data_IF_374818823375
#
_entry.id   IF_374818823375
#
_cell.length_a   1.000
_cell.length_b   1.000
_cell.length_c   1.000
_cell.angle_alpha   90.00
_cell.angle_beta   90.00
_cell.angle_gamma   90.00
#
_symmetry.space_group_name_H-M   'P 1'
#
loop_
_entity.id
_entity.type
_entity.pdbx_description
1 polymer ?
#
# COMPACT_ATOMS: atom_id res chain seq x y z
N UNK A 1 -32.04 -42.99 43.64
CA UNK A 1 -31.57 -44.79 42.65
C UNK A 1 -30.73 -45.22 41.50
N UNK A 2 -29.49 -44.54 41.36
CA UNK A 2 -28.76 -45.31 41.22
C UNK A 2 -29.13 -47.02 41.24
N UNK A 3 -28.35 -48.01 40.58
CA UNK A 3 -27.46 -48.28 39.55
C UNK A 3 -27.10 -49.38 38.75
N UNK A 4 -26.07 -49.78 38.23
CA UNK A 4 -25.55 -50.76 37.81
C UNK A 4 -25.90 -51.41 36.28
N UNK A 5 -25.49 -52.54 35.77
CA UNK A 5 -23.79 -52.72 35.57
C UNK A 5 -23.49 -53.05 33.73
N UNK A 6 -21.93 -52.89 33.59
CA UNK A 6 -21.19 -53.73 33.08
C UNK A 6 -20.03 -53.27 32.36
N UNK A 7 -18.87 -52.58 33.13
CA UNK A 7 -17.50 -53.48 33.55
C UNK A 7 -16.75 -53.63 31.88
N UNK A 8 -15.73 -52.66 31.99
CA UNK A 8 -14.19 -52.97 32.10
C UNK A 8 -13.81 -54.03 31.23
N UNK A 9 -12.48 -53.50 30.32
CA UNK A 9 -11.18 -53.38 30.60
C UNK A 9 -10.45 -52.94 29.63
N UNK A 10 -9.20 -52.86 30.36
CA UNK A 10 -8.00 -52.69 29.26
C UNK A 10 -7.35 -51.34 28.99
N UNK A 11 -6.82 -50.27 29.54
CA UNK A 11 -5.44 -50.24 29.62
C UNK A 11 -4.44 -50.58 28.52
N UNK A 12 -3.78 -49.12 28.40
CA UNK A 12 -2.44 -49.12 27.59
C UNK A 12 -2.52 -47.78 27.47
N UNK A 13 -2.05 -46.85 28.30
CA UNK A 13 -0.46 -46.58 28.36
C UNK A 13 0.54 -45.82 27.17
N UNK A 14 0.27 -44.39 28.04
CA UNK A 14 0.59 -42.92 27.53
C UNK A 14 2.13 -43.03 26.19
N UNK A 15 2.81 -42.84 25.62
CA UNK A 15 4.12 -42.48 25.17
C UNK A 15 4.23 -41.24 24.29
N UNK A 16 4.05 -39.98 25.44
CA UNK A 16 4.98 -38.83 24.97
C UNK A 16 6.75 -38.67 24.79
N UNK A 17 7.09 -38.15 23.80
CA UNK A 17 8.56 -37.64 23.34
C UNK A 17 8.37 -36.59 24.14
N UNK A 18 9.41 -36.91 25.25
CA UNK A 18 9.99 -35.56 25.16
C UNK A 18 11.87 -35.52 25.12
N UNK A 19 12.41 -35.15 24.52
CA UNK A 19 14.14 -34.85 23.97
C UNK A 19 14.81 -34.85 25.43
N UNK A 20 15.54 -35.73 25.96
CA UNK A 20 16.16 -35.60 27.25
C UNK A 20 17.64 -34.30 26.43
N UNK A 21 17.93 -33.22 27.84
CA UNK A 21 19.36 -32.86 27.61
C UNK A 21 20.14 -33.06 28.58
N UNK A 22 21.44 -33.72 28.61
CA UNK A 22 21.96 -33.81 29.88
C UNK A 22 22.90 -33.38 30.71
N UNK A 23 22.38 -32.92 32.16
CA UNK A 23 23.29 -32.23 33.05
C UNK A 23 24.85 -32.30 33.05
N UNK A 24 25.14 -31.42 33.14
CA UNK A 24 27.16 -31.52 33.59
C UNK A 24 27.27 -31.81 34.72
N UNK A 25 28.34 -32.56 35.59
CA UNK A 25 28.12 -33.05 36.88
C UNK A 25 29.29 -31.83 37.22
N UNK A 26 28.95 -31.47 38.65
CA UNK A 26 29.55 -30.43 39.40
C UNK A 26 30.41 -31.21 40.59
N UNK A 27 31.82 -30.88 40.11
CA UNK A 27 33.06 -31.50 40.58
C UNK A 27 34.04 -30.21 41.91
N UNK A 28 33.54 -30.39 42.93
CA UNK A 28 34.18 -29.44 43.71
C UNK A 28 36.13 -30.40 44.01
N UNK A 29 36.77 -29.50 44.10
CA UNK A 29 37.98 -29.79 44.68
C UNK A 29 38.63 -28.86 45.36
N UNK A 30 38.73 -29.14 46.96
CA UNK A 30 39.92 -28.03 47.71
C UNK A 30 41.20 -28.55 47.93
N UNK A 31 42.01 -27.54 47.53
CA UNK A 31 43.54 -27.10 48.44
C UNK A 31 44.57 -28.14 48.93
N UNK A 32 45.42 -28.18 48.18
CA UNK A 32 46.91 -27.69 49.48
C UNK A 32 48.11 -27.74 48.46
N UNK A 33 48.83 -26.15 48.51
CA UNK A 33 50.38 -25.69 48.90
C UNK A 33 51.21 -26.66 48.01
N UNK A 34 52.08 -25.49 47.55
CA UNK A 34 53.81 -24.96 47.95
C UNK A 34 54.66 -25.79 46.41
N UNK A 35 54.98 -24.57 46.51
CA UNK A 35 56.84 -25.02 46.17
C UNK A 35 57.23 -25.61 44.21
N UNK A 36 57.99 -24.14 43.78
CA UNK A 36 58.64 -24.12 43.63
C UNK A 36 59.35 -22.85 42.13
N UNK A 37 59.91 -21.95 42.35
CA UNK A 37 60.74 -20.95 41.43
C UNK A 37 61.18 -21.60 40.21
N UNK A 38 60.73 -21.68 38.77
CA UNK A 38 61.59 -21.80 38.23
C UNK A 38 61.28 -20.88 36.97
N UNK A 39 62.32 -20.25 37.00
CA UNK A 39 62.31 -18.99 36.01
C UNK A 39 62.60 -19.55 34.88
N UNK A 40 61.74 -19.11 33.91
CA UNK A 40 61.90 -19.55 32.45
C UNK A 40 61.26 -17.68 31.60
N UNK A 41 61.95 -17.07 31.56
CA UNK A 41 61.97 -15.79 30.88
C UNK A 41 61.64 -15.94 29.46
N UNK A 42 60.14 -15.76 28.79
CA UNK A 42 60.01 -15.83 27.61
C UNK A 42 59.30 -14.22 27.73
N UNK A 43 60.55 -12.95 26.91
CA UNK A 43 59.74 -11.69 26.71
C UNK A 43 59.76 -11.77 25.51
N UNK A 44 57.98 -12.06 25.47
CA UNK A 44 56.74 -11.40 24.32
C UNK A 44 57.53 -10.10 23.95
N UNK A 45 58.19 -10.00 22.87
CA UNK A 45 58.44 -8.16 22.35
C UNK A 45 56.70 -8.23 21.74
N UNK A 46 55.47 -7.13 22.75
CA UNK A 46 54.25 -6.99 22.14
C UNK A 46 55.50 -6.05 21.15
N UNK A 47 55.37 -6.18 20.04
CA UNK A 47 55.50 -4.77 18.88
C UNK A 47 54.28 -4.09 19.35
N UNK A 48 54.75 -2.58 20.27
CA UNK A 48 53.77 -1.82 20.56
C UNK A 48 53.64 -0.86 19.20
N UNK A 49 52.38 -1.09 17.88
CA UNK A 49 52.46 0.45 17.44
C UNK A 49 52.36 1.40 18.09
N UNK A 50 53.34 2.11 17.56
CA UNK A 50 53.91 3.84 18.36
C UNK A 50 52.62 4.28 17.66
N UNK A 51 51.89 4.26 19.05
CA UNK A 51 50.87 5.54 18.27
C UNK A 51 51.51 6.76 17.77
N UNK A 52 51.34 7.02 17.06
CA UNK A 52 52.01 8.34 16.52
C UNK A 52 50.76 8.95 16.48
N UNK A 53 51.10 10.27 17.91
CA UNK A 53 49.76 11.28 18.21
C UNK A 53 50.00 12.09 16.97
N UNK A 54 48.93 11.79 15.92
CA UNK A 54 48.95 13.02 14.87
C UNK A 54 48.29 13.86 15.58
N UNK A 55 48.42 14.96 16.20
CA UNK A 55 47.80 16.77 16.22
C UNK A 55 46.62 16.82 14.78
N UNK A 56 45.65 16.05 15.20
CA UNK A 56 44.42 16.65 14.62
C UNK A 56 44.61 18.05 14.43
N UNK A 57 45.11 18.76 12.72
CA UNK A 57 44.40 20.23 12.61
C UNK A 57 43.44 21.11 12.66
N UNK A 58 42.72 21.89 13.26
CA UNK A 58 41.30 22.51 12.48
C UNK A 58 41.19 22.54 11.17
N UNK A 59 42.05 22.71 10.56
CA UNK A 59 41.87 22.65 8.89
C UNK A 59 41.59 21.69 8.84
N UNK A 60 42.27 20.61 8.52
CA UNK A 60 41.83 19.02 8.39
C UNK A 60 40.53 18.87 8.72
N UNK A 61 40.34 18.92 9.92
CA UNK A 61 38.64 18.89 9.80
C UNK A 61 37.94 19.30 9.06
N UNK A 62 38.45 21.06 9.01
CA UNK A 62 37.50 21.55 8.15
C UNK A 62 37.35 21.65 7.15
N UNK A 63 38.38 20.90 6.49
CA UNK A 63 38.35 20.46 4.63
C UNK A 63 37.29 19.26 4.92
N UNK A 64 37.38 18.44 5.88
CA UNK A 64 36.81 17.53 5.46
C UNK A 64 35.12 17.28 5.58
N UNK A 65 34.93 18.38 6.35
CA UNK A 65 33.49 18.49 6.68
C UNK A 65 32.78 19.41 5.43
N UNK A 66 33.78 20.45 4.93
CA UNK A 66 33.36 21.44 3.78
C UNK A 66 33.52 19.85 2.22
N UNK A 67 33.77 19.20 2.23
CA UNK A 67 33.59 17.95 1.29
C UNK A 67 32.57 16.90 1.77
N UNK A 68 32.55 16.56 2.60
CA UNK A 68 31.00 15.95 3.03
C UNK A 68 30.25 16.79 2.96
N UNK A 69 30.11 17.89 3.06
CA UNK A 69 28.84 19.04 2.73
C UNK A 69 28.88 18.79 1.15
N UNK A 70 29.35 19.54 0.69
CA UNK A 70 29.65 19.49 -0.84
C UNK A 70 28.66 17.78 -1.83
N UNK A 71 29.61 16.70 -0.97
CA UNK A 71 28.66 15.33 -1.73
C UNK A 71 27.63 15.32 -0.67
N UNK A 72 27.28 15.42 0.29
CA UNK A 72 26.03 15.49 0.51
C UNK A 72 24.76 16.33 -0.58
N UNK A 73 24.95 17.81 -0.44
CA UNK A 73 24.69 18.47 -1.21
C UNK A 73 24.35 18.24 -2.94
N UNK A 74 24.84 17.11 -3.42
CA UNK A 74 24.48 16.57 -4.61
C UNK A 74 24.11 15.43 -4.28
N UNK A 75 23.96 14.19 -3.17
CA UNK A 75 23.55 13.47 -2.99
C UNK A 75 22.03 13.46 -2.59
N UNK A 76 21.42 14.31 -1.79
CA UNK A 76 20.38 14.36 -1.48
C UNK A 76 19.09 14.78 -2.34
N UNK A 77 19.12 15.36 -3.24
CA UNK A 77 18.08 15.83 -4.51
C UNK A 77 18.01 14.68 -5.28
N UNK A 78 19.27 13.58 -5.77
CA UNK A 78 19.32 12.47 -5.89
C UNK A 78 18.43 11.31 -5.64
N UNK A 79 18.67 11.18 -3.89
CA UNK A 79 18.05 10.49 -3.30
C UNK A 79 16.50 10.62 -2.69
N UNK A 80 16.22 11.91 -2.98
CA UNK A 80 14.65 12.30 -2.64
C UNK A 80 13.98 11.77 -4.11
N UNK A 81 14.49 12.38 -5.62
CA UNK A 81 14.13 11.34 -6.73
C UNK A 81 13.83 9.78 -6.33
N UNK A 82 15.21 9.59 -6.10
CA UNK A 82 14.89 7.75 -5.97
C UNK A 82 13.72 7.31 -5.24
N UNK A 83 13.41 7.77 -3.71
CA UNK A 83 12.40 7.62 -2.88
C UNK A 83 11.15 7.89 -3.05
N UNK A 84 10.92 9.00 -4.39
CA UNK A 84 10.01 9.40 -4.55
C UNK A 84 9.59 7.90 -5.88
N UNK A 85 10.50 7.93 -6.75
CA UNK A 85 10.21 6.54 -7.85
C UNK A 85 10.13 4.92 -6.97
N UNK A 86 10.76 4.89 -6.06
CA UNK A 86 10.52 3.56 -5.31
C UNK A 86 8.64 3.73 -5.03
N UNK A 87 8.10 4.49 -4.40
CA UNK A 87 7.00 5.22 -3.71
C UNK A 87 5.89 4.82 -4.94
N UNK A 88 6.10 5.50 -6.17
CA UNK A 88 5.63 5.59 -7.26
C UNK A 88 5.44 3.75 -7.79
N UNK A 89 6.80 3.56 -7.74
CA UNK A 89 6.71 1.47 -7.69
C UNK A 89 6.00 0.53 -7.44
N UNK A 90 6.13 1.14 -6.08
CA UNK A 90 4.95 0.22 -4.69
C UNK A 90 3.66 0.77 -5.45
N UNK A 91 3.11 2.11 -5.55
CA UNK A 91 1.65 2.44 -5.79
C UNK A 91 1.25 1.47 -7.11
N UNK A 92 2.22 1.42 -8.40
CA UNK A 92 2.13 0.31 -9.60
C UNK A 92 1.63 -0.75 -8.93
N UNK A 93 2.39 -1.51 -8.36
CA UNK A 93 2.37 -2.77 -7.57
C UNK A 93 0.93 -3.04 -6.86
N UNK A 94 0.39 -1.75 -6.34
CA UNK A 94 -0.94 -2.04 -5.44
C UNK A 94 -1.93 -1.98 -6.29
N UNK A 95 -1.82 -1.19 -7.06
CA UNK A 95 -3.07 -0.86 -8.21
C UNK A 95 -3.52 -2.02 -9.70
N UNK A 96 -1.82 -2.31 -9.57
CA UNK A 96 -1.97 -3.59 -10.62
C UNK A 96 -2.74 -5.03 -9.46
N UNK A 97 -2.64 -4.98 -8.28
CA UNK A 97 -2.96 -6.00 -7.43
C UNK A 97 -4.38 -5.93 -8.05
N UNK A 98 -5.26 -4.70 -7.80
CA UNK A 98 -6.55 -4.04 -7.65
C UNK A 98 -7.27 -4.76 -9.36
N UNK A 99 -6.52 -4.40 -10.12
CA UNK A 99 -6.56 -4.79 -11.77
C UNK A 99 -7.24 -5.94 -11.98
N UNK A 100 -5.50 -6.97 -11.21
CA UNK A 100 -5.89 -8.61 -11.34
C UNK A 100 -7.51 -9.40 -10.56
N UNK A 101 -7.46 -8.27 -9.26
CA UNK A 101 -8.88 -8.57 -8.57
C UNK A 101 -9.80 -8.42 -9.25
N UNK A 102 -9.91 -7.33 -10.00
CA UNK A 102 -11.04 -7.23 -10.54
C UNK A 102 -11.31 -8.01 -11.87
N UNK A 103 -10.52 -8.72 -12.32
CA UNK A 103 -10.40 -9.76 -13.83
C UNK A 103 -10.79 -10.76 -13.43
N UNK A 104 -10.48 -11.14 -11.86
CA UNK A 104 -10.40 -12.71 -11.08
C UNK A 104 -12.15 -12.60 -11.12
N UNK A 105 -12.98 -11.39 -10.53
CA UNK A 105 -13.89 -11.56 -10.22
C UNK A 105 -14.75 -11.37 -11.20
N UNK A 106 -14.44 -10.71 -12.48
CA UNK A 106 -15.04 -10.08 -14.11
C UNK A 106 -15.25 -12.08 -14.59
N UNK A 107 -14.30 -12.83 -14.33
CA UNK A 107 -14.35 -14.50 -14.84
C UNK A 107 -15.14 -14.83 -14.06
N UNK A 108 -15.45 -14.91 -12.76
CA UNK A 108 -16.43 -15.44 -11.93
C UNK A 108 -17.75 -14.90 -11.84
N UNK A 109 -18.11 -13.48 -12.98
CA UNK A 109 -19.10 -13.28 -12.37
C UNK A 109 -19.76 -12.67 -13.96
N UNK A 110 -19.59 -13.62 -14.82
CA UNK A 110 -20.39 -13.92 -15.94
C UNK A 110 -20.04 -12.25 -16.96
N UNK A 111 -18.57 -12.20 -16.94
CA UNK A 111 -18.25 -11.03 -17.77
C UNK A 111 -18.27 -9.44 -16.98
N UNK A 112 -19.12 -9.69 -15.92
CA UNK A 112 -19.51 -8.41 -15.63
C UNK A 112 -18.75 -7.96 -14.56
N UNK A 113 -17.98 -6.78 -15.05
CA UNK A 113 -16.79 -5.64 -14.16
C UNK A 113 -17.72 -5.91 -12.59
N UNK A 114 -16.91 -5.66 -11.49
CA UNK A 114 -17.70 -5.22 -9.96
C UNK A 114 -18.22 -4.38 -9.68
N UNK A 115 -19.54 -4.21 -9.26
CA UNK A 115 -20.37 -2.92 -8.66
C UNK A 115 -19.45 -1.84 -8.21
N UNK A 116 -19.32 -0.30 -8.72
CA UNK A 116 -18.96 0.52 -7.88
C UNK A 116 -19.32 0.30 -6.48
N UNK A 117 -20.68 0.15 -6.25
CA UNK A 117 -21.37 0.10 -4.75
C UNK A 117 -22.68 -0.83 -4.91
N UNK A 118 -22.99 -1.21 -3.82
CA UNK A 118 -24.45 -2.10 -3.99
C UNK A 118 -25.36 -1.18 -1.99
N UNK A 119 -26.29 -0.82 -2.76
CA UNK A 119 -27.26 -0.32 -1.17
C UNK A 119 -26.49 0.10 -0.38
N UNK A 120 -26.60 1.87 -0.49
CA UNK A 120 -27.12 3.02 -0.19
C UNK A 120 -25.20 3.01 0.57
N UNK A 121 -24.19 2.71 -0.01
CA UNK A 121 -22.93 3.02 0.33
C UNK A 121 -22.42 1.71 1.25
N UNK A 122 -23.31 0.65 1.77
CA UNK A 122 -22.43 0.06 2.82
C UNK A 122 -22.08 -1.18 2.05
N UNK A 123 -22.06 -1.47 0.64
CA UNK A 123 -20.99 -2.29 0.09
C UNK A 123 -20.25 -1.80 -1.45
N UNK A 124 -19.27 -1.71 -1.03
CA UNK A 124 -18.49 -0.70 -2.09
C UNK A 124 -17.81 -1.53 -2.66
N UNK A 125 -17.03 -1.15 -4.10
CA UNK A 125 -15.95 -2.15 -4.37
C UNK A 125 -14.46 -2.83 -4.06
N UNK A 126 -14.49 -1.92 -2.76
CA UNK A 126 -12.97 -1.82 -2.06
C UNK A 126 -13.25 -2.41 -0.77
N UNK A 127 -14.91 -2.94 -0.27
CA UNK A 127 -15.43 -3.53 1.04
C UNK A 127 -16.52 -3.10 1.53
N UNK A 128 -16.78 -3.39 2.71
CA UNK A 128 -18.35 -3.18 2.93
C UNK A 128 -18.56 -2.15 4.55
N UNK A 129 -19.31 -1.53 4.79
CA UNK A 129 -19.38 -1.14 5.84
C UNK A 129 -20.01 -1.94 6.93
N UNK A 130 -19.80 -2.46 8.13
CA UNK A 130 -20.39 -3.54 9.34
C UNK A 130 -20.92 -2.57 10.10
N UNK A 131 -21.68 -1.46 9.75
CA UNK A 131 -22.42 -0.71 10.91
C UNK A 131 -21.48 0.03 11.87
N UNK A 132 -19.95 -0.48 12.21
CA UNK A 132 -19.10 0.21 12.82
C UNK A 132 -18.19 0.80 12.37
N UNK A 133 -17.63 0.11 11.72
CA UNK A 133 -16.32 0.23 10.79
C UNK A 133 -16.11 -0.03 9.05
N UNK A 134 -15.27 0.55 8.59
CA UNK A 134 -15.14 -0.19 7.15
C UNK A 134 -14.50 -1.23 6.95
N UNK A 135 -14.47 -2.28 6.57
CA UNK A 135 -13.80 -3.61 6.19
C UNK A 135 -13.54 -3.99 4.87
N UNK A 136 -12.52 -4.64 4.69
CA UNK A 136 -12.15 -4.91 3.16
C UNK A 136 -12.72 -6.48 2.88
N UNK A 137 -13.98 -6.66 2.66
CA UNK A 137 -14.51 -7.42 2.01
C UNK A 137 -15.62 -7.33 1.43
N UNK A 138 -16.02 -8.17 0.71
CA UNK A 138 -17.14 -8.40 -0.59
C UNK A 138 -16.26 -7.98 -1.83
N UNK A 139 -17.29 -7.83 -2.80
CA UNK A 139 -16.92 -6.90 -3.91
C UNK A 139 -15.74 -7.69 -4.77
N UNK A 140 -14.39 -7.01 -5.04
CA UNK A 140 -13.61 -7.69 -5.60
C UNK A 140 -12.42 -7.48 -4.60
N UNK A 141 -12.71 -7.19 -3.19
CA UNK A 141 -11.43 -7.39 -1.79
C UNK A 141 -11.51 -9.49 -1.62
N UNK A 142 -12.53 -9.76 -1.82
CA UNK A 142 -12.79 -11.46 -1.70
C UNK A 142 -11.20 -11.93 -2.90
N UNK A 143 -10.66 -11.40 -4.10
CA UNK A 143 -10.26 -12.05 -4.63
C UNK A 143 -9.30 -11.31 -4.52
N UNK A 144 -8.71 -10.55 -3.27
CA UNK A 144 -7.31 -9.96 -3.03
C UNK A 144 -6.70 -11.16 -1.84
N UNK A 145 -5.24 -11.25 -1.78
CA UNK A 145 -4.65 -12.11 -1.31
C UNK A 145 -4.88 -12.29 0.32
N UNK A 146 -5.08 -13.52 1.00
CA UNK A 146 -5.53 -13.46 2.41
C UNK A 146 -4.74 -12.37 3.44
N UNK A 147 -5.80 -11.47 3.81
CA UNK A 147 -5.22 -10.35 5.05
C UNK A 147 -4.70 -9.00 3.99
N UNK A 148 -5.37 -9.33 2.67
CA UNK A 148 -4.49 -7.51 2.39
C UNK A 148 -6.09 -6.85 2.36
N UNK A 149 -5.91 -6.14 3.55
CA UNK A 149 -6.39 -4.76 2.99
C UNK A 149 -5.96 -3.81 1.99
N UNK A 150 -6.50 -3.04 1.26
CA UNK A 150 -5.95 -2.27 0.31
C UNK A 150 -4.31 -1.71 0.58
N UNK A 151 -3.34 -2.27 0.11
CA UNK A 151 -2.26 -1.49 0.59
C UNK A 151 -2.01 0.29 0.32
N UNK A 152 -2.25 1.30 0.57
CA UNK A 152 -2.52 2.15 1.03
C UNK A 152 -1.20 3.05 -0.49
N UNK A 153 -1.62 4.01 -0.97
CA UNK A 153 -0.61 4.42 -1.70
C UNK A 153 0.39 5.19 -1.02
N UNK A 154 2.12 4.87 -0.66
CA UNK A 154 2.96 5.77 0.29
C UNK A 154 2.75 7.30 0.08
N UNK A 155 2.55 8.17 -1.03
CA UNK A 155 2.58 9.35 -1.17
C UNK A 155 1.02 9.64 -0.79
N UNK A 156 0.02 8.85 -0.77
CA UNK A 156 -1.42 9.44 -0.11
C UNK A 156 -1.26 10.03 1.48
N UNK A 157 -0.72 9.13 2.41
CA UNK A 157 -0.33 9.37 4.25
C UNK A 157 0.10 10.94 3.83
N UNK A 158 0.90 11.14 3.17
CA UNK A 158 1.19 12.72 3.13
C UNK A 158 0.43 14.17 2.52
N UNK A 159 -0.80 13.12 1.81
CA UNK A 159 -2.10 14.15 1.66
C UNK A 159 -3.12 13.90 2.19
N UNK A 160 -3.10 13.33 3.12
CA UNK A 160 -4.30 13.17 3.72
C UNK A 160 -4.39 14.34 4.93
N UNK A 161 -6.35 14.30 5.32
CA UNK A 161 -5.74 14.83 6.86
C UNK A 161 -5.71 14.07 7.92
N UNK A 162 -5.09 14.30 8.98
CA UNK A 162 -5.18 13.42 10.46
C UNK A 162 -6.31 13.28 10.72
N UNK A 163 -7.63 14.08 10.91
CA UNK A 163 -8.65 13.66 11.39
C UNK A 163 -9.76 13.01 10.57
N UNK A 164 -9.30 12.39 9.39
CA UNK A 164 -9.99 11.94 8.61
C UNK A 164 -10.87 10.93 8.87
N UNK A 165 -12.79 11.23 9.01
CA UNK A 165 -13.59 10.44 9.32
C UNK A 165 -14.38 9.40 7.89
N UNK A 166 -13.65 10.13 6.75
CA UNK A 166 -14.58 9.28 5.98
C UNK A 166 -13.98 9.12 4.56
N UNK A 167 -14.71 7.55 4.28
CA UNK A 167 -14.24 6.49 3.43
C UNK A 167 -12.62 5.86 3.38
N UNK A 168 -12.08 5.35 4.42
CA UNK A 168 -11.24 4.89 4.88
C UNK A 168 -11.35 3.06 4.38
N UNK A 169 -10.45 2.89 3.74
CA UNK A 169 -10.05 1.50 3.27
C UNK A 169 -9.78 1.34 1.22
N UNK A 170 -10.23 2.39 0.57
CA UNK A 170 -9.66 2.65 -0.19
C UNK A 170 -8.12 2.40 -0.57
N UNK A 171 -7.36 3.02 -0.17
CA UNK A 171 -5.73 3.31 0.09
C UNK A 171 -5.26 4.66 -0.79
N UNK A 172 -6.29 5.11 -1.14
CA UNK A 172 -5.71 6.08 -2.35
C UNK A 172 -6.58 5.54 -3.49
N UNK A 173 -6.72 4.70 -3.81
CA UNK A 173 -7.47 4.35 -5.34
C UNK A 173 -8.56 4.20 -5.07
N UNK A 174 -9.03 4.99 -6.50
CA UNK A 174 -10.30 5.21 -6.93
C UNK A 174 -10.96 4.45 -8.17
N UNK A 175 -12.07 3.85 -8.44
CA UNK A 175 -13.06 3.06 -9.45
C UNK A 175 -13.26 3.84 -10.43
N UNK A 176 -13.61 3.26 -11.70
CA UNK A 176 -14.60 3.70 -12.77
C UNK A 176 -15.86 3.55 -12.33
N UNK A 177 -16.58 3.96 -11.37
CA UNK A 177 -17.80 3.90 -11.01
C UNK A 177 -19.31 4.29 -11.94
N UNK A 178 -18.67 5.14 -13.04
CA UNK A 178 -19.98 5.64 -13.52
C UNK A 178 -19.67 4.93 -14.62
N UNK A 179 -18.76 4.10 -15.51
CA UNK A 179 -18.90 3.72 -16.77
C UNK A 179 -18.71 2.22 -16.33
N UNK A 180 -17.49 2.01 -16.07
CA UNK A 180 -17.43 0.40 -15.37
C UNK A 180 -18.15 0.31 -14.32
N UNK A 181 -17.60 0.43 -12.88
CA UNK A 181 -18.81 -0.57 -12.19
C UNK A 181 -20.60 -0.07 -11.97
N UNK A 182 -20.89 1.19 -12.78
CA UNK A 182 -22.12 1.42 -12.60
C UNK A 182 -22.50 1.63 -10.72
N UNK A 183 -23.98 2.35 -10.92
CA UNK A 183 -24.42 2.13 -9.53
C UNK A 183 -25.65 1.37 -9.04
N UNK A 184 -25.83 0.51 -8.56
CA UNK A 184 -27.20 -0.01 -8.22
C UNK A 184 -27.61 1.06 -7.54
N UNK A 185 -28.38 2.13 -8.04
CA UNK A 185 -28.92 3.23 -7.19
C UNK A 185 -29.02 4.47 -7.79
N UNK A 186 -30.07 5.15 -8.38
CA UNK A 186 -30.70 6.26 -8.80
C UNK A 186 -29.50 7.12 -9.34
N UNK A 187 -28.72 6.62 -9.79
CA UNK A 187 -28.13 8.14 -10.29
C UNK A 187 -28.16 8.13 -11.97
N UNK A 188 -29.35 8.39 -12.70
CA UNK A 188 -29.66 8.54 -13.84
C UNK A 188 -29.45 7.41 -15.11
N UNK A 189 -30.82 7.13 -15.50
CA UNK A 189 -30.65 7.10 -17.61
C UNK A 189 -29.60 6.14 -18.26
N UNK A 190 -29.50 5.34 -17.09
CA UNK A 190 -28.20 4.16 -17.76
C UNK A 190 -28.63 2.84 -17.07
N UNK A 191 -28.77 1.80 -17.83
CA UNK A 191 -29.42 0.75 -17.81
C UNK A 191 -28.66 0.17 -16.46
N UNK A 192 -28.77 -0.23 -15.03
CA UNK A 192 -28.61 0.15 -13.91
C UNK A 192 -27.69 -1.14 -13.49
N UNK A 193 -26.75 -1.91 -14.62
CA UNK A 193 -25.82 -3.08 -14.45
C UNK A 193 -24.51 -2.76 -14.26
N UNK A 194 -23.35 -3.40 -13.83
CA UNK A 194 -21.91 -2.52 -14.15
C UNK A 194 -21.78 -3.44 -15.66
N UNK A 195 -20.74 -3.06 -16.40
CA UNK A 195 -20.21 -2.77 -17.42
C UNK A 195 -20.04 -4.15 -17.86
N UNK A 196 -20.10 -5.25 -18.75
CA UNK A 196 -19.76 -6.58 -19.25
C UNK A 196 -18.28 -6.06 -19.70
N UNK A 197 -17.60 -6.72 -19.22
CA UNK A 197 -16.06 -6.61 -20.13
C UNK A 197 -16.04 -6.43 -21.47
N UNK A 198 -16.87 -7.90 -21.93
CA UNK A 198 -17.74 -7.63 -23.69
C UNK A 198 -17.70 -6.70 -24.42
N UNK A 199 -18.75 -5.23 -23.12
CA UNK A 199 -19.24 -4.26 -23.76
C UNK A 199 -18.28 -3.18 -23.66
N UNK A 200 -17.02 -3.02 -23.54
CA UNK A 200 -16.01 -2.21 -23.53
C UNK A 200 -15.50 -1.91 -24.67
N UNK A 201 -15.61 -1.49 -25.62
CA UNK A 201 -15.03 -1.38 -27.12
C UNK A 201 -13.30 -1.25 -26.47
N UNK A 202 -12.44 -0.57 -25.92
CA UNK A 202 -11.30 -0.56 -25.87
C UNK A 202 -10.98 -0.61 -24.48
N UNK A 203 -10.65 -2.19 -23.90
CA UNK A 203 -10.46 -2.22 -22.35
C UNK A 203 -8.79 -1.87 -21.94
N UNK A 204 -7.92 -1.74 -23.02
CA UNK A 204 -6.58 -1.15 -22.92
C UNK A 204 -7.07 0.46 -22.83
N UNK A 205 -7.58 0.98 -23.48
CA UNK A 205 -7.78 2.50 -22.74
C UNK A 205 -9.05 2.90 -21.91
N UNK A 206 -9.25 2.26 -21.42
CA UNK A 206 -10.89 2.46 -20.71
C UNK A 206 -10.26 2.36 -19.13
N UNK A 207 -9.95 3.36 -18.33
CA UNK A 207 -8.92 3.49 -17.13
C UNK A 207 -9.95 2.52 -16.12
N UNK A 208 -9.90 1.90 -15.64
CA UNK A 208 -10.34 0.75 -14.39
C UNK A 208 -10.44 1.15 -12.98
N UNK A 209 -9.30 1.66 -12.52
CA UNK A 209 -8.75 2.41 -11.23
C UNK A 209 -7.33 3.41 -11.64
N UNK A 210 -7.57 4.39 -10.78
CA UNK A 210 -6.45 5.60 -10.44
C UNK A 210 -6.26 5.81 -9.39
N UNK A 211 -5.10 6.52 -8.98
CA UNK A 211 -5.07 7.46 -7.46
C UNK A 211 -5.93 8.06 -7.52
N UNK A 212 -6.67 8.24 -6.84
CA UNK A 212 -7.41 9.17 -6.24
C UNK A 212 -7.63 10.19 -5.19
N UNK A 213 -8.44 11.21 -4.77
CA UNK A 213 -8.57 11.79 -3.67
C UNK A 213 -10.07 12.77 -3.61
N UNK A 214 -10.51 13.09 -2.82
CA UNK A 214 -11.32 13.74 -2.57
C UNK A 214 -11.33 14.88 -1.82
N UNK A 215 -11.31 16.30 -2.59
CA UNK A 215 -10.99 17.59 -1.69
C UNK A 215 -12.25 18.44 -1.19
N UNK A 216 -12.73 18.29 -0.10
CA UNK A 216 -13.95 19.04 0.33
C UNK A 216 -13.48 20.47 1.19
N UNK A 217 -13.82 21.92 -0.06
CA UNK A 217 -13.38 22.84 0.17
C UNK A 217 -14.89 23.81 1.18
N UNK A 218 -15.68 23.29 1.23
CA UNK A 218 -17.22 23.02 1.94
C UNK A 218 -16.96 23.07 3.68
N UNK A 219 -15.54 21.64 4.17
CA UNK A 219 -15.16 21.26 5.46
C UNK A 219 -13.68 21.94 5.22
N UNK A 220 -13.64 22.96 5.40
CA UNK A 220 -12.52 23.24 5.87
C UNK A 220 -10.84 22.97 4.85
N UNK A 221 -11.18 22.90 3.53
CA UNK A 221 -10.46 22.44 2.66
C UNK A 221 -9.34 21.00 3.32
N UNK A 222 -10.13 20.49 3.78
CA UNK A 222 -9.51 19.01 3.86
C UNK A 222 -9.83 17.64 2.30
N UNK A 223 -8.66 17.09 2.54
CA UNK A 223 -8.29 16.14 1.53
C UNK A 223 -8.84 14.69 2.59
N UNK A 224 -9.76 13.96 1.82
CA UNK A 224 -10.09 12.57 2.15
C UNK A 224 -10.35 11.85 0.82
N UNK A 225 -10.08 10.60 1.47
CA UNK A 225 -10.16 8.77 0.52
C UNK A 225 -11.17 9.04 -0.38
N UNK A 226 -11.13 8.61 -1.61
CA UNK A 226 -11.80 8.96 -2.67
C UNK A 226 -12.28 7.42 -3.40
N UNK A 227 -13.42 6.82 -3.75
CA UNK A 227 -13.99 5.44 -3.62
C UNK A 227 -14.02 5.44 -5.46
N UNK A 228 -14.27 6.59 -6.42
CA UNK A 228 -14.29 6.75 -7.73
C UNK A 228 -13.08 7.76 -8.55
N UNK A 229 -12.75 7.53 -9.50
CA UNK A 229 -12.00 7.97 -10.49
C UNK A 229 -13.43 8.87 -11.31
N UNK A 230 -13.74 9.76 -11.56
CA UNK A 230 -14.96 10.46 -11.73
C UNK A 230 -14.29 10.79 -13.32
N UNK A 231 -15.56 10.41 -14.58
CA UNK A 231 -15.08 11.53 -15.84
C UNK A 231 -15.10 13.08 -15.92
N UNK A 232 -14.40 13.89 -17.11
CA UNK A 232 -15.18 14.69 -17.07
C UNK A 232 -15.98 15.30 -17.48
N UNK A 233 -17.06 14.66 -18.33
CA UNK A 233 -17.77 14.87 -18.34
C UNK A 233 -19.33 13.64 -17.84
N UNK A 234 -19.79 13.83 -16.78
CA UNK A 234 -20.45 13.03 -15.78
C UNK A 234 -22.06 12.91 -16.03
N UNK A 235 -22.67 13.63 -17.43
CA UNK A 235 -24.20 14.20 -17.76
C UNK A 235 -24.76 14.90 -16.77
N UNK A 236 -24.17 15.48 -16.19
CA UNK A 236 -24.97 15.83 -14.94
C UNK A 236 -24.61 17.40 -13.91
N UNK A 237 -23.82 18.27 -14.96
CA UNK A 237 -23.15 19.46 -14.86
C UNK A 237 -21.28 19.57 -14.71
N UNK A 238 -20.92 20.14 -13.98
CA UNK A 238 -19.59 20.25 -14.14
C UNK A 238 -18.89 19.24 -12.84
N UNK A 239 -18.57 18.23 -13.50
CA UNK A 239 -17.86 17.44 -12.25
C UNK A 239 -16.93 17.47 -11.34
N UNK A 240 -16.56 17.44 -9.81
CA UNK A 240 -15.60 17.62 -9.23
C UNK A 240 -14.52 16.69 -9.67
N UNK A 241 -13.01 16.98 -9.86
CA UNK A 241 -12.12 15.65 -10.16
C UNK A 241 -12.19 15.45 -9.04
N UNK A 242 -11.59 14.08 -9.18
CA UNK A 242 -10.97 13.29 -8.03
C UNK A 242 -9.73 12.89 -8.33
N UNK A 243 -9.34 12.56 -9.51
CA UNK A 243 -8.01 12.05 -10.13
C UNK A 243 -6.78 12.93 -9.39
N UNK A 244 -5.58 11.69 -8.69
CA UNK A 244 -4.81 12.89 -7.96
C UNK A 244 -3.55 12.87 -8.45
N UNK A 245 -2.72 13.48 -8.92
CA UNK A 245 -1.67 13.80 -10.00
C UNK A 245 -0.59 13.77 -8.66
N UNK A 246 -0.46 13.19 -7.71
CA UNK A 246 0.84 12.77 -6.61
C UNK A 246 2.10 12.33 -7.29
N UNK A 247 2.10 11.81 -7.82
CA UNK A 247 3.55 11.10 -8.10
C UNK A 247 4.24 11.37 -8.91
N UNK A 248 4.88 13.15 -8.45
CA UNK A 248 5.55 13.91 -9.43
C UNK A 248 4.95 14.48 -10.31
N UNK A 249 3.54 15.08 -10.60
CA UNK A 249 2.43 15.52 -11.75
C UNK A 249 1.95 13.89 -12.10
N UNK A 250 2.35 13.14 -11.99
CA UNK A 250 1.72 11.90 -12.84
C UNK A 250 0.33 11.38 -11.73
N UNK A 251 -0.48 10.50 -12.54
CA UNK A 251 -1.13 9.54 -11.91
C UNK A 251 -0.53 7.91 -12.38
N UNK A 252 -1.14 7.02 -11.35
CA UNK A 252 -0.92 5.27 -11.72
C UNK A 252 -2.23 5.42 -11.94
N UNK A 253 -2.36 4.87 -13.58
CA UNK A 253 -3.78 3.78 -14.28
C UNK A 253 -3.53 2.43 -14.38
N UNK A 254 -4.78 1.81 -13.88
CA UNK A 254 -4.96 0.48 -14.00
C UNK A 254 -6.08 0.75 -14.88
N UNK A 255 -5.56 0.23 -16.22
CA UNK A 255 -6.77 -0.10 -17.26
C UNK A 255 -7.59 -1.20 -17.33
N UNK A 256 -8.60 -1.55 -18.10
CA UNK A 256 -9.56 -2.83 -17.68
C UNK A 256 -8.94 -3.91 -17.72
N UNK A 257 -7.89 -4.26 -18.99
CA UNK A 257 -7.34 -5.04 -19.28
C UNK A 257 -5.77 -5.53 -18.35
N UNK A 258 -5.97 -4.63 -17.16
CA UNK A 258 -4.95 -5.33 -16.01
C UNK A 258 -3.79 -4.67 -16.40
N UNK A 259 -3.19 -3.47 -17.26
CA UNK A 259 -1.60 -2.99 -17.36
C UNK A 259 -2.13 -2.05 -16.61
N UNK A 260 -1.05 -1.53 -16.18
CA UNK A 260 -0.64 -0.50 -15.65
C UNK A 260 0.39 0.79 -16.06
N UNK A 261 -0.14 1.88 -16.11
CA UNK A 261 0.21 2.86 -16.65
C UNK A 261 0.65 4.03 -16.29
N UNK A 262 1.57 5.27 -16.67
CA UNK A 262 1.76 6.44 -15.75
C UNK A 262 1.40 7.76 -16.50
N UNK A 263 0.10 8.61 -16.19
CA UNK A 263 -0.19 9.30 -16.99
C UNK A 263 0.09 10.93 -16.21
N UNK A 264 -0.11 12.05 -16.96
CA UNK A 264 0.20 13.38 -16.93
C UNK A 264 -0.68 14.07 -16.42
N UNK A 265 -0.90 14.83 -14.98
CA UNK A 265 -1.69 16.30 -15.26
C UNK A 265 -2.25 16.64 -16.48
N UNK A 266 -3.20 17.45 -16.90
CA UNK A 266 -3.52 18.21 -18.11
C UNK A 266 -4.55 19.32 -18.06
N UNK A 267 -5.71 18.83 -17.28
CA UNK A 267 -6.40 19.94 -16.64
C UNK A 267 -7.51 19.44 -15.95
N UNK A 268 -7.88 20.82 -15.43
CA UNK A 268 -9.13 20.27 -14.14
C UNK A 268 -9.99 21.79 -13.86
N UNK A 269 -11.12 21.50 -13.76
CA UNK A 269 -12.54 22.21 -13.76
C UNK A 269 -12.18 23.04 -12.34
N UNK A 270 -11.22 24.19 -12.29
CA UNK A 270 -11.09 24.94 -11.03
C UNK A 270 -9.31 25.26 -11.24
N UNK A 271 -9.85 26.80 -10.69
CA UNK A 271 -7.99 26.65 -10.24
C UNK A 271 -7.28 25.61 -8.51
N UNK A 272 -8.03 25.88 -7.79
CA UNK A 272 -8.26 25.59 -6.23
C UNK A 272 -7.98 23.93 -6.73
N UNK A 273 -8.39 23.30 -7.64
CA UNK A 273 -7.91 21.59 -7.92
C UNK A 273 -6.69 21.67 -8.69
N UNK A 274 -6.36 22.76 -9.17
CA UNK A 274 -5.55 23.07 -10.81
C UNK A 274 -4.09 22.93 -9.66
N UNK A 275 -3.95 24.02 -9.22
CA UNK A 275 -3.12 24.00 -7.57
C UNK A 275 -2.82 22.87 -6.87
N UNK A 276 -3.99 21.77 -6.73
CA UNK A 276 -3.65 20.77 -5.82
C UNK A 276 -3.22 19.66 -6.43
N UNK A 277 -3.22 19.97 -7.92
CA UNK A 277 -3.12 18.87 -8.52
C UNK A 277 -3.86 17.91 -8.98
N UNK A 278 -4.88 18.38 -8.74
CA UNK A 278 -6.90 17.45 -8.98
C UNK A 278 -7.11 17.62 -10.04
N UNK A 279 -7.57 16.66 -10.76
CA UNK A 279 -7.57 16.90 -12.27
C UNK A 279 -7.63 15.67 -13.12
N UNK A 280 -7.90 15.62 -14.85
CA UNK A 280 -8.15 14.61 -15.89
C UNK A 280 -6.31 14.84 -16.12
N UNK A 281 -6.38 13.55 -17.13
CA UNK A 281 -4.73 13.25 -18.14
C UNK A 281 -5.84 13.50 -19.50
N UNK A 282 -5.06 13.22 -21.01
CA UNK A 282 -5.47 12.94 -22.00
C UNK A 282 -5.71 14.95 -22.40
N UNK A 283 -6.42 14.49 -23.54
CA UNK A 283 -6.72 16.13 -23.98
C UNK A 283 -8.10 16.04 -23.63
N UNK A 284 -8.55 17.43 -23.34
CA UNK A 284 -9.92 17.71 -22.74
C UNK A 284 -11.07 17.96 -23.62
N UNK A 285 -10.50 17.97 -25.26
CA UNK A 285 -11.23 17.21 -26.37
C UNK A 285 -11.88 16.40 -26.37
N UNK A 286 -10.81 15.19 -26.44
CA UNK A 286 -11.14 13.95 -25.96
C UNK A 286 -12.23 13.44 -25.29
N UNK A 287 -12.98 14.34 -24.54
CA UNK A 287 -14.09 14.12 -23.47
C UNK A 287 -13.97 13.03 -22.67
N UNK A 288 -15.01 11.83 -22.69
CA UNK A 288 -14.81 10.62 -21.84
C UNK A 288 -13.97 9.57 -22.01
N UNK A 289 -13.18 9.32 -23.37
CA UNK A 289 -12.80 8.42 -24.27
C UNK A 289 -11.75 7.44 -23.24
N UNK A 290 -11.24 7.94 -22.18
CA UNK A 290 -10.51 7.22 -21.48
C UNK A 290 -11.20 6.65 -20.12
N UNK A 291 -12.66 6.74 -20.02
CA UNK A 291 -13.35 6.35 -19.16
C UNK A 291 -15.03 5.49 -19.40
N UNK A 292 -15.53 6.25 -20.10
CA UNK A 292 -16.65 5.91 -21.11
C UNK A 292 -16.74 3.93 -21.63
N UNK A 293 -17.61 3.51 -22.12
CA UNK A 293 -17.65 2.22 -22.96
C UNK A 293 -17.32 1.71 -24.39
N UNK A 294 -17.35 3.18 -24.78
CA UNK A 294 -17.32 3.38 -26.42
C UNK A 294 -16.61 3.67 -26.74
#
# INVERSE_FOLDING_TARGET
MNPRENRELSRNRVSAMTSRIPAGKIVRVTQKENLTMTTLHKVRRGASFLRRNQHFTLIELLVVIAIIAILAAMLLPALSAARSSARTANCRSNIRQLGLALLLYTEDNKEYCAPGYINDYQHMWCGSWDGKKFAPRGGIMDYMPENAAIKECPELAEALDENDTYNKGNGGYGYNVYYVGDTFGNMGSLPNLPAALSAIANPAETAAFGDSILFQSWSGNTFTECYSITPPDAGWGTPSPDIHFRHSKQVVICWLDGHVDVEKYSYSNGNDYAERRIGWFGDKADGNRYFDRE
#
